data_IF_523192740620
#
_entry.id   IF_523192740620
#
_cell.length_a   1.000
_cell.length_b   1.000
_cell.length_c   1.000
_cell.angle_alpha   90.00
_cell.angle_beta   90.00
_cell.angle_gamma   90.00
#
_symmetry.space_group_name_H-M   'P 1'
#
loop_
_entity.id
_entity.type
_entity.pdbx_description
1 polymer ?
#
# COMPACT_ATOMS: atom_id res chain seq x y z
N UNK A 1 4.89 0.36 5.14
CA UNK A 1 4.92 -0.60 6.61
C UNK A 1 3.91 -2.07 6.46
N UNK A 2 5.03 -3.29 6.47
CA UNK A 2 3.73 -4.44 6.81
C UNK A 2 3.86 -4.77 7.98
N UNK A 3 2.87 -5.32 9.05
CA UNK A 3 2.63 -5.68 10.37
C UNK A 3 1.88 -7.29 10.18
N UNK A 4 2.71 -7.98 10.85
CA UNK A 4 2.32 -9.31 11.37
C UNK A 4 1.73 -9.53 12.92
N UNK A 5 0.50 -9.75 12.85
CA UNK A 5 -0.17 -9.89 14.35
C UNK A 5 -0.50 -11.86 14.87
N UNK A 6 -0.34 -12.24 15.78
CA UNK A 6 -0.14 -13.78 15.77
C UNK A 6 -0.84 -13.42 17.45
N UNK A 7 -2.14 -13.86 17.31
CA UNK A 7 -2.72 -13.95 18.68
C UNK A 7 -2.77 -15.60 19.53
N UNK A 8 -3.35 -15.72 20.54
CA UNK A 8 -2.84 -16.52 21.38
C UNK A 8 -3.88 -17.66 20.92
N UNK A 9 -5.05 -17.38 20.53
CA UNK A 9 -6.20 -18.20 19.86
C UNK A 9 -5.77 -19.10 18.53
N UNK A 10 -4.12 -18.72 17.91
CA UNK A 10 -3.83 -18.89 16.97
C UNK A 10 -3.90 -18.25 15.24
N UNK A 11 -4.73 -17.15 15.22
CA UNK A 11 -5.44 -16.06 13.98
C UNK A 11 -4.15 -15.58 14.02
N UNK A 12 -4.12 -14.87 12.76
CA UNK A 12 -2.90 -14.09 12.06
C UNK A 12 -3.48 -13.03 11.63
N UNK A 13 -3.23 -11.97 12.14
CA UNK A 13 -3.63 -10.84 11.18
C UNK A 13 -2.67 -9.83 10.66
N UNK A 14 -2.84 -9.40 9.26
CA UNK A 14 -1.89 -9.01 8.26
C UNK A 14 -2.52 -7.55 8.39
N UNK A 15 -1.42 -6.57 8.81
CA UNK A 15 -1.47 -4.90 8.53
C UNK A 15 -0.69 -4.29 7.53
N UNK A 16 -1.14 -3.53 6.46
CA UNK A 16 -0.22 -3.14 5.52
C UNK A 16 -0.75 -1.69 5.32
N UNK A 17 0.35 -0.49 5.69
CA UNK A 17 0.24 0.44 5.16
C UNK A 17 0.58 1.36 3.91
N UNK A 18 -0.52 1.43 3.18
CA UNK A 18 -0.02 1.67 1.55
C UNK A 18 0.02 2.89 1.29
N UNK A 19 0.61 3.45 1.00
CA UNK A 19 0.61 4.86 0.59
C UNK A 19 -0.47 5.47 -1.16
N UNK A 20 -1.16 5.93 -0.69
CA UNK A 20 -2.07 6.29 -1.89
C UNK A 20 -1.36 6.99 -3.46
N UNK A 21 -0.41 7.99 -2.93
CA UNK A 21 0.38 8.07 -4.29
C UNK A 21 0.70 7.05 -4.68
N UNK A 22 1.07 6.13 -4.40
CA UNK A 22 1.92 4.95 -5.01
C UNK A 22 0.64 4.14 -5.74
N UNK A 23 -0.09 3.64 -4.61
CA UNK A 23 -1.45 2.62 -4.86
C UNK A 23 -3.03 3.00 -5.40
N UNK A 24 -3.32 2.39 -6.10
CA UNK A 24 -5.02 2.77 -6.14
C UNK A 24 -5.22 1.43 -5.69
N UNK A 25 -6.79 1.43 -4.99
CA UNK A 25 -7.28 0.21 -4.95
C UNK A 25 -7.13 -0.96 -5.39
N UNK A 26 -7.45 -1.24 -6.88
CA UNK A 26 -6.60 -2.07 -7.69
C UNK A 26 -5.24 -2.75 -7.37
N UNK A 27 -4.53 -1.71 -7.60
CA UNK A 27 -2.57 -2.25 -7.56
C UNK A 27 -2.43 -3.03 -6.05
N UNK A 28 -3.49 -2.02 -4.66
CA UNK A 28 -3.46 -2.40 -3.02
C UNK A 28 -3.57 -4.11 -3.20
N UNK A 29 -4.56 -3.99 -4.10
CA UNK A 29 -5.24 -5.43 -3.72
C UNK A 29 -4.38 -6.85 -4.35
N UNK A 30 -3.60 -6.13 -6.01
CA UNK A 30 -3.24 -7.08 -6.62
C UNK A 30 -1.90 -7.07 -6.20
N UNK A 31 -1.06 -6.34 -5.01
CA UNK A 31 -0.02 -6.34 -4.45
C UNK A 31 -0.19 -7.78 -3.65
N UNK A 32 -1.67 -7.54 -2.42
CA UNK A 32 -1.83 -8.55 -2.01
C UNK A 32 -1.60 -9.88 -2.10
N UNK A 33 -2.89 -9.90 -2.90
CA UNK A 33 -3.24 -11.31 -3.82
C UNK A 33 -2.02 -12.08 -4.42
N UNK A 34 -1.01 -11.04 -5.24
CA UNK A 34 0.05 -11.87 -5.85
C UNK A 34 1.36 -12.58 -4.44
N UNK A 35 1.23 -10.87 -3.61
CA UNK A 35 1.88 -11.46 -2.38
C UNK A 35 1.63 -13.30 -1.81
N UNK A 36 0.48 -13.34 -1.73
CA UNK A 36 0.11 -14.68 -1.24
C UNK A 36 -0.07 -15.41 -2.12
N UNK A 37 -0.09 -15.29 -3.08
CA UNK A 37 0.05 -16.80 -4.23
C UNK A 37 1.69 -17.18 -3.94
N UNK A 38 2.59 -16.11 -4.16
CA UNK A 38 4.11 -16.59 -3.84
C UNK A 38 4.45 -17.08 -2.70
N UNK A 39 3.83 -16.61 -1.95
CA UNK A 39 4.14 -17.65 -0.27
C UNK A 39 3.44 -18.51 0.01
N UNK A 40 2.27 -19.16 -1.09
CA UNK A 40 1.71 -20.47 -1.42
C UNK A 40 2.51 -21.39 -1.97
N UNK A 41 3.34 -20.84 -2.91
CA UNK A 41 3.95 -21.77 -3.67
C UNK A 41 2.97 -22.41 -4.51
N UNK A 42 2.07 -22.11 -5.16
CA UNK A 42 1.06 -23.12 -5.57
C UNK A 42 1.24 -23.33 -6.96
N UNK A 43 2.84 -22.56 -7.98
CA UNK A 43 2.41 -22.33 -9.45
C UNK A 43 1.79 -22.15 -9.78
N UNK A 44 0.61 -21.16 -9.43
CA UNK A 44 -0.01 -19.98 -10.10
C UNK A 44 0.76 -18.63 -10.31
N UNK A 45 1.48 -18.12 -11.45
CA UNK A 45 2.17 -16.77 -11.41
C UNK A 45 1.11 -16.07 -10.90
N UNK A 46 1.64 -15.22 -10.17
CA UNK A 46 1.58 -14.06 -9.54
C UNK A 46 1.21 -12.93 -10.91
N UNK A 47 0.43 -12.36 -11.05
CA UNK A 47 0.66 -11.81 -12.02
C UNK A 47 1.25 -10.58 -12.18
N UNK A 48 2.45 -10.31 -13.23
CA UNK A 48 3.47 -9.21 -13.40
C UNK A 48 2.58 -7.56 -13.22
N UNK A 49 3.14 -6.91 -12.03
CA UNK A 49 2.72 -5.54 -12.18
C UNK A 49 3.50 -5.10 -13.34
N UNK A 50 2.18 -4.14 -14.22
CA UNK A 50 2.61 -3.08 -15.59
C UNK A 50 3.84 -2.12 -14.77
N UNK A 51 4.81 -1.92 -15.25
CA UNK A 51 5.37 -0.85 -14.81
C UNK A 51 5.80 0.39 -15.61
N UNK A 52 4.70 0.72 -16.97
CA UNK A 52 5.02 0.72 -17.80
C UNK A 52 4.62 2.48 -18.02
N UNK A 53 4.30 2.79 -16.76
CA UNK A 53 3.69 4.36 -16.21
C UNK A 53 4.09 5.44 -16.75
N UNK A 54 5.25 5.61 -16.77
CA UNK A 54 6.58 6.49 -17.20
C UNK A 54 6.23 6.66 -18.88
N UNK A 55 5.74 5.32 -19.48
CA UNK A 55 5.64 5.55 -21.01
C UNK A 55 4.54 6.20 -21.35
N UNK A 56 3.25 6.29 -20.66
CA UNK A 56 1.72 6.08 -20.73
C UNK A 56 1.76 7.45 -20.29
N UNK A 57 2.01 7.89 -19.35
CA UNK A 57 2.30 9.02 -18.83
C UNK A 57 3.21 10.17 -18.26
N UNK A 58 4.16 10.48 -19.44
CA UNK A 58 5.28 10.78 -19.47
C UNK A 58 5.15 12.16 -18.59
N UNK A 59 6.16 12.20 -18.31
CA UNK A 59 6.64 13.53 -17.13
C UNK A 59 7.07 14.58 -18.03
N UNK A 60 5.58 15.70 -17.92
CA UNK A 60 6.20 16.82 -18.10
C UNK A 60 6.77 18.22 -17.19
N UNK A 61 8.30 18.14 -18.34
CA UNK A 61 8.77 18.95 -17.50
C UNK A 61 8.33 19.90 -17.34
N UNK A 62 7.23 21.20 -18.02
CA UNK A 62 6.61 22.27 -17.80
C UNK A 62 5.85 21.94 -16.04
N UNK A 63 5.71 20.65 -15.79
CA UNK A 63 5.12 20.82 -14.71
C UNK A 63 5.57 20.16 -13.39
N UNK A 64 6.78 20.66 -12.75
CA UNK A 64 7.74 19.69 -11.84
C UNK A 64 6.66 19.20 -10.66
N UNK A 65 7.01 17.62 -10.73
CA UNK A 65 6.01 16.41 -10.13
C UNK A 65 5.79 16.95 -8.72
N UNK A 66 6.77 17.42 -8.02
CA UNK A 66 7.02 18.61 -6.62
C UNK A 66 5.72 18.93 -6.64
N UNK A 67 5.29 20.01 -7.65
CA UNK A 67 4.73 21.54 -7.70
C UNK A 67 3.14 20.85 -8.21
N UNK A 68 3.08 19.80 -8.48
CA UNK A 68 1.75 19.19 -9.69
C UNK A 68 1.27 18.53 -7.87
N UNK A 69 2.01 17.53 -7.54
CA UNK A 69 1.40 16.60 -6.49
C UNK A 69 1.40 17.89 -5.44
N UNK A 70 1.94 18.64 -5.00
CA UNK A 70 1.81 19.71 -4.31
C UNK A 70 0.33 20.29 -4.22
N UNK A 71 0.23 21.14 -5.58
CA UNK A 71 -0.92 21.76 -6.05
C UNK A 71 -1.98 20.63 -5.80
N UNK A 72 -2.38 19.26 -5.94
CA UNK A 72 -3.35 18.71 -5.93
C UNK A 72 -3.52 18.12 -4.22
N UNK A 73 -2.54 18.08 -3.69
CA UNK A 73 -2.72 17.50 -2.58
C UNK A 73 -2.60 18.34 -1.72
N UNK A 74 -2.33 19.67 -1.44
CA UNK A 74 -2.61 20.82 -0.80
C UNK A 74 -3.82 20.80 -0.02
N UNK A 75 -4.80 20.63 -0.57
CA UNK A 75 -6.33 20.98 -0.45
C UNK A 75 -6.50 19.84 0.41
N UNK A 76 -6.20 18.89 0.07
CA UNK A 76 -6.46 17.68 0.80
C UNK A 76 -5.94 16.86 1.88
N UNK A 77 -4.37 17.73 2.11
CA UNK A 77 -3.48 17.59 3.33
C UNK A 77 -4.13 18.86 4.38
N UNK A 78 -5.26 18.15 5.07
CA UNK A 78 -5.47 18.59 6.56
C UNK A 78 -4.50 18.72 7.17
N UNK A 79 -3.30 19.73 7.65
CA UNK A 79 -2.55 19.76 8.64
C UNK A 79 -2.89 18.99 9.76
N UNK A 80 -2.54 17.53 9.66
CA UNK A 80 -2.74 16.49 10.52
C UNK A 80 -1.69 15.82 10.72
N UNK A 81 -1.86 14.89 11.69
CA UNK A 81 -0.35 14.68 12.52
C UNK A 81 -0.98 13.07 11.77
N UNK A 82 -0.25 12.78 10.48
CA UNK A 82 0.14 11.63 9.86
C UNK A 82 0.50 10.06 10.83
N UNK A 83 0.21 10.08 11.61
CA UNK A 83 1.24 8.39 12.88
C UNK A 83 0.44 7.36 11.78
N UNK A 84 1.70 7.29 11.57
CA UNK A 84 1.34 5.58 11.48
C UNK A 84 1.72 4.40 13.00
N UNK A 85 0.49 4.83 13.71
CA UNK A 85 0.69 4.23 14.77
C UNK A 85 0.26 1.95 14.69
N UNK A 86 1.13 1.57 15.43
CA UNK A 86 1.23 0.39 15.70
C UNK A 86 0.45 0.10 16.48
N UNK A 87 -0.83 -0.29 16.06
CA UNK A 87 -1.63 -0.88 17.20
C UNK A 87 -1.13 -2.41 17.40
N UNK A 88 -0.70 -2.68 18.82
CA UNK A 88 -1.08 -4.53 19.38
C UNK A 88 -1.76 -4.54 19.87
N UNK A 89 -2.68 -5.62 19.78
CA UNK A 89 -3.36 -6.65 20.37
C UNK A 89 -2.90 -7.28 21.27
N UNK A 90 -3.41 -7.16 22.61
CA UNK A 90 -3.36 -8.33 23.27
C UNK A 90 -4.29 -9.30 23.11
N UNK A 91 -4.08 -10.42 23.52
CA UNK A 91 -4.51 -11.74 23.13
C UNK A 91 -5.94 -11.59 24.41
N UNK A 92 -6.42 -10.88 25.24
CA UNK A 92 -7.67 -10.86 26.01
C UNK A 92 -8.48 -9.80 24.89
N UNK A 93 -8.38 -9.33 24.16
CA UNK A 93 -9.08 -8.24 23.39
C UNK A 93 -10.14 -8.85 22.08
N UNK A 94 -9.99 -10.00 21.98
CA UNK A 94 -10.62 -10.98 21.23
C UNK A 94 -11.57 -12.22 21.77
#
# INVERSE_FOLDING_TARGET
MIQVTTFACGGISLGAFLSHIIFDGPAATTFISSWAALTRKCGEEAGSPNFDASFVFPQSVAYPREATLSALFSPFLKKGICRSMRIVFDASAI
#
